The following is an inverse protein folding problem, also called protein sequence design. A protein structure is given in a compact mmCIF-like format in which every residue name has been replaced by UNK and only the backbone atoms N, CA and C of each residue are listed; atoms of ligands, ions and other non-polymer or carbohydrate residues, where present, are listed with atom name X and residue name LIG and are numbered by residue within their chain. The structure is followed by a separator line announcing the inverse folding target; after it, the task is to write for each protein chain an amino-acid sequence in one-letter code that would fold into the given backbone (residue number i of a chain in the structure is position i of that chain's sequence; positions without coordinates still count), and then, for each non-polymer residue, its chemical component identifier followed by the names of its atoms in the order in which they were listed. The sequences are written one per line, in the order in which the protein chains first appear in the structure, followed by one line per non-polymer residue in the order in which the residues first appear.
data_IF_839949881075
#
_entry.id   IF_839949881075
#
_cell.length_a   1.000
_cell.length_b   1.000
_cell.length_c   1.000
_cell.angle_alpha   90.00
_cell.angle_beta   90.00
_cell.angle_gamma   90.00
#
_symmetry.space_group_name_H-M   'P 1'
#
loop_
_entity.id
_entity.type
_entity.pdbx_description
1 polymer ?
#
# COMPACT_ATOMS: atom_id res chain seq x y z
N UNK A 1 -22.16 54.60 10.24
CA UNK A 1 -20.85 53.89 10.07
C UNK A 1 -20.56 53.17 10.62
N UNK A 2 -21.05 52.62 11.94
CA UNK A 2 -20.36 51.16 12.71
C UNK A 2 -21.25 49.99 12.33
N UNK A 3 -22.39 50.38 11.97
CA UNK A 3 -23.18 49.50 11.01
C UNK A 3 -22.54 48.76 9.61
N UNK A 4 -22.23 49.25 9.15
CA UNK A 4 -21.33 49.54 7.70
C UNK A 4 -19.88 49.35 7.98
N UNK A 5 -19.16 49.40 8.76
CA UNK A 5 -17.84 48.58 9.51
C UNK A 5 -18.15 47.17 9.56
N UNK A 6 -19.29 47.23 10.37
CA UNK A 6 -19.52 45.86 10.63
C UNK A 6 -19.86 44.83 9.72
N UNK A 7 -20.31 45.41 8.94
CA UNK A 7 -21.30 44.55 7.33
C UNK A 7 -20.08 43.89 6.41
N UNK A 8 -18.94 45.14 6.39
CA UNK A 8 -17.79 45.05 5.67
C UNK A 8 -16.75 44.26 5.98
N UNK A 9 -16.66 43.87 7.61
CA UNK A 9 -16.05 42.75 8.21
C UNK A 9 -16.76 41.48 8.11
N UNK A 10 -17.63 41.45 8.29
CA UNK A 10 -18.59 40.23 7.74
C UNK A 10 -18.29 39.69 6.31
N UNK A 11 -18.38 40.46 5.51
CA UNK A 11 -18.06 40.35 3.94
C UNK A 11 -16.87 39.30 4.17
N UNK A 12 -15.73 40.47 4.51
CA UNK A 12 -14.10 40.14 4.10
C UNK A 12 -14.03 38.60 4.91
N UNK A 13 -14.98 38.24 6.32
CA UNK A 13 -14.44 37.16 6.46
C UNK A 13 -15.19 36.02 6.07
N UNK A 14 -16.30 36.11 5.79
CA UNK A 14 -16.59 34.95 4.71
C UNK A 14 -16.32 34.99 3.25
N UNK A 15 -15.85 36.00 3.20
CA UNK A 15 -14.84 35.67 1.80
C UNK A 15 -13.45 35.07 1.81
N UNK A 16 -12.61 35.08 3.26
CA UNK A 16 -11.67 34.40 3.49
C UNK A 16 -11.89 33.37 3.96
N UNK A 17 -13.13 33.04 4.86
CA UNK A 17 -13.56 31.16 4.91
C UNK A 17 -13.82 30.81 3.49
N UNK A 18 -14.54 31.35 3.01
CA UNK A 18 -14.82 30.76 1.35
C UNK A 18 -13.37 30.17 0.42
N UNK A 19 -12.64 31.26 0.73
CA UNK A 19 -11.41 31.24 0.12
C UNK A 19 -10.20 30.01 0.98
N UNK A 20 -10.49 29.77 2.32
CA UNK A 20 -9.83 28.56 2.84
C UNK A 20 -10.53 27.31 2.59
N UNK A 21 -11.79 27.21 2.18
CA UNK A 21 -12.79 25.85 2.34
C UNK A 21 -12.36 25.62 0.69
N UNK A 22 -12.00 26.05 -0.17
CA UNK A 22 -12.22 26.01 -1.48
C UNK A 22 -10.80 25.48 -1.67
N UNK A 23 -9.89 26.13 -1.07
CA UNK A 23 -8.12 26.15 -1.04
C UNK A 23 -8.13 24.46 -0.21
N UNK A 24 -8.56 24.60 0.94
CA UNK A 24 -8.46 22.94 1.73
C UNK A 24 -9.11 21.58 0.86
N UNK A 25 -10.22 22.12 0.57
CA UNK A 25 -11.04 20.95 -0.67
C UNK A 25 -9.74 20.57 -2.28
N UNK A 26 -9.14 21.22 -2.38
CA UNK A 26 -8.45 21.20 -3.51
C UNK A 26 -7.17 20.79 -3.25
N UNK A 27 -6.69 20.97 -1.89
CA UNK A 27 -4.97 20.14 -1.74
C UNK A 27 -5.82 19.06 -1.49
N UNK A 28 -6.89 18.67 -0.41
CA UNK A 28 -6.90 17.22 -0.43
C UNK A 28 -7.32 16.40 -1.49
N UNK A 29 -7.99 16.83 -2.51
CA UNK A 29 -8.42 16.41 -3.30
C UNK A 29 -7.24 16.18 -4.45
N UNK A 30 -6.30 16.72 -4.59
CA UNK A 30 -5.68 16.65 -5.45
C UNK A 30 -4.41 15.94 -4.54
N UNK A 31 -4.07 15.43 -2.76
CA UNK A 31 -3.59 14.70 -2.72
C UNK A 31 -3.62 13.71 -2.45
N UNK A 32 -5.64 12.63 -2.61
CA UNK A 32 -5.75 11.94 -2.96
C UNK A 32 -5.96 11.37 -4.20
N UNK A 33 -5.62 12.48 -4.98
CA UNK A 33 -5.98 11.46 -6.73
C UNK A 33 -4.17 11.02 -7.12
N UNK A 34 -3.31 11.77 -6.38
CA UNK A 34 -1.72 11.83 -6.52
C UNK A 34 -1.41 10.46 -6.17
N UNK A 35 -2.11 10.03 -4.68
CA UNK A 35 -2.09 9.06 -3.74
C UNK A 35 -2.82 8.03 -4.76
N UNK A 36 -3.59 8.04 -4.97
CA UNK A 36 -4.44 6.91 -5.92
C UNK A 36 -3.63 6.55 -7.45
N UNK A 37 -2.96 7.31 -8.28
CA UNK A 37 -2.16 7.19 -8.70
C UNK A 37 -0.50 6.76 -8.64
N UNK A 38 -0.22 6.77 -7.41
CA UNK A 38 0.99 6.42 -7.25
C UNK A 38 0.49 4.63 -6.98
N UNK A 39 -0.35 4.47 -5.77
CA UNK A 39 -0.86 3.45 -5.62
C UNK A 39 -1.09 2.28 -6.97
N UNK A 40 -1.58 3.02 -7.91
CA UNK A 40 -1.74 2.10 -9.16
C UNK A 40 -0.81 2.08 -10.07
N UNK A 41 -0.06 3.06 -9.86
CA UNK A 41 1.47 2.63 -10.72
C UNK A 41 1.71 1.26 -9.80
N UNK A 42 2.28 1.06 -8.50
CA UNK A 42 2.86 0.62 -8.13
C UNK A 42 2.18 -0.81 -8.06
N UNK A 43 1.00 -1.06 -8.18
CA UNK A 43 0.38 -2.32 -8.34
C UNK A 43 0.38 -2.75 -9.63
N UNK A 44 0.40 -2.02 -10.07
CA UNK A 44 0.24 -2.47 -11.97
C UNK A 44 2.08 -3.04 -12.30
N UNK A 45 3.16 -1.89 -11.79
CA UNK A 45 4.29 -2.82 -11.66
C UNK A 45 4.77 -3.79 -10.99
N UNK A 46 4.13 -4.01 -9.88
CA UNK A 46 4.68 -4.97 -9.19
C UNK A 46 3.55 -6.26 -9.66
N UNK A 47 2.19 -6.57 -10.32
CA UNK A 47 2.20 -7.59 -11.01
C UNK A 47 1.96 -7.68 -12.29
N UNK A 48 3.21 -6.55 -13.17
CA UNK A 48 3.85 -6.97 -13.99
C UNK A 48 4.88 -7.74 -14.15
N UNK A 49 5.52 -7.34 -12.49
CA UNK A 49 6.95 -8.52 -11.98
C UNK A 49 6.64 -9.54 -11.86
N UNK A 50 5.20 -9.54 -11.28
CA UNK A 50 5.07 -11.02 -10.61
C UNK A 50 4.91 -11.66 -11.53
N UNK A 51 3.79 -11.22 -12.95
CA UNK A 51 3.31 -11.99 -14.00
C UNK A 51 4.42 -12.26 -14.85
N UNK A 52 5.66 -11.72 -15.04
CA UNK A 52 6.89 -12.36 -15.54
C UNK A 52 8.21 -12.76 -15.35
N UNK A 53 8.14 -12.99 -13.77
CA UNK A 53 8.36 -14.06 -12.37
C UNK A 53 8.00 -15.29 -12.91
N UNK A 54 6.61 -15.27 -13.11
CA UNK A 54 5.78 -16.80 -13.40
C UNK A 54 6.27 -17.11 -14.66
N UNK A 55 6.17 -16.07 -15.57
CA UNK A 55 6.87 -17.18 -16.94
C UNK A 55 7.98 -17.11 -16.96
N UNK A 56 8.98 -16.71 -16.26
CA UNK A 56 10.44 -17.35 -16.48
C UNK A 56 10.95 -18.38 -15.77
N UNK A 57 10.04 -18.62 -14.54
CA UNK A 57 10.27 -19.87 -14.02
C UNK A 57 8.79 -20.16 -12.28
N UNK A 58 7.77 -20.93 -12.80
CA UNK A 58 6.98 -20.98 -11.71
C UNK A 58 7.60 -21.54 -10.59
N UNK A 59 8.42 -22.59 -10.80
CA UNK A 59 8.93 -22.86 -9.33
C UNK A 59 9.69 -22.30 -8.47
N UNK A 60 10.64 -20.76 -9.28
CA UNK A 60 10.87 -19.60 -8.16
C UNK A 60 9.75 -18.85 -7.60
N UNK A 61 8.79 -18.79 -8.33
CA UNK A 61 7.79 -17.75 -7.67
C UNK A 61 7.15 -18.73 -6.76
N UNK A 62 6.67 -19.92 -6.70
CA UNK A 62 6.36 -20.50 -5.92
C UNK A 62 6.91 -20.47 -4.46
N UNK A 63 8.05 -20.47 -4.50
CA UNK A 63 9.33 -20.19 -3.38
C UNK A 63 9.85 -19.00 -3.02
N UNK A 64 9.50 -17.88 -3.38
CA UNK A 64 9.23 -16.70 -2.87
C UNK A 64 7.54 -16.37 -2.23
N UNK A 65 6.67 -16.65 -3.02
CA UNK A 65 5.06 -16.77 -2.35
C UNK A 65 5.36 -17.24 -0.74
N UNK A 66 6.08 -18.44 -0.73
CA UNK A 66 6.29 -19.20 0.34
C UNK A 66 6.79 -18.37 1.56
N UNK A 67 7.79 -17.76 0.98
CA UNK A 67 9.26 -16.96 1.66
C UNK A 67 7.89 -15.60 2.13
N UNK A 68 7.20 -15.12 1.24
CA UNK A 68 6.62 -14.02 1.73
C UNK A 68 5.06 -13.85 2.73
N UNK A 69 4.41 -15.34 2.26
CA UNK A 69 3.70 -16.07 3.46
C UNK A 69 4.45 -16.46 4.76
N UNK A 70 5.61 -16.64 4.58
CA UNK A 70 6.58 -17.19 6.27
C UNK A 70 6.64 -15.86 6.94
N UNK A 71 6.88 -14.64 6.19
CA UNK A 71 7.07 -13.19 7.02
C UNK A 71 5.52 -12.32 7.77
N UNK A 72 4.58 -13.01 6.87
CA UNK A 72 3.06 -12.87 6.98
C UNK A 72 2.07 -13.33 8.26
N UNK A 73 2.66 -14.74 8.44
CA UNK A 73 2.50 -15.81 9.59
C UNK A 73 2.96 -16.15 10.57
N UNK A 74 4.45 -15.65 10.52
CA UNK A 74 5.19 -15.40 11.69
C UNK A 74 5.25 -14.46 12.53
N UNK A 75 4.29 -13.73 13.53
CA UNK A 75 4.02 -13.86 14.99
C UNK A 75 4.50 -14.19 15.99
N UNK A 76 5.06 -13.51 17.00
CA UNK A 76 5.71 -13.75 18.04
C UNK A 76 4.70 -15.42 18.73
N UNK A 77 3.67 -15.94 18.38
CA UNK A 77 2.78 -16.31 19.24
C UNK A 77 2.24 -17.66 18.10
N UNK A 78 2.72 -17.51 16.86
CA UNK A 78 2.42 -18.59 16.11
C UNK A 78 3.14 -19.67 16.16
N UNK A 79 2.82 -21.08 16.69
CA UNK A 79 2.82 -22.22 16.14
C UNK A 79 3.21 -22.68 15.05
N UNK A 80 4.57 -22.76 14.16
CA UNK A 80 4.51 -23.34 13.07
C UNK A 80 4.39 -25.17 13.06
N UNK A 81 3.59 -25.85 12.56
CA UNK A 81 3.67 -27.28 12.79
C UNK A 81 4.14 -27.73 11.49
N UNK A 82 5.17 -27.38 11.70
CA UNK A 82 5.93 -27.87 10.79
C UNK A 82 6.20 -29.43 10.16
N UNK A 83 5.25 -30.40 9.68
CA UNK A 83 5.29 -31.79 9.25
C UNK A 83 6.13 -31.64 8.01
N UNK A 84 6.93 -32.85 7.89
CA UNK A 84 7.66 -33.54 7.03
C UNK A 84 7.23 -33.22 5.28
N UNK A 85 6.11 -33.88 5.63
CA UNK A 85 5.18 -33.38 4.32
C UNK A 85 4.45 -32.28 3.94
N UNK A 86 4.68 -31.13 4.47
CA UNK A 86 4.51 -29.92 4.20
C UNK A 86 5.07 -28.97 3.07
N UNK A 87 4.23 -28.69 2.36
CA UNK A 87 4.56 -27.84 1.13
C UNK A 87 6.09 -26.84 1.37
N UNK A 88 5.16 -26.11 2.35
CA UNK A 88 6.26 -25.41 3.48
C UNK A 88 7.71 -26.13 3.26
N UNK A 89 7.83 -27.27 3.79
CA UNK A 89 9.17 -28.44 4.32
C UNK A 89 9.83 -28.38 2.55
N UNK A 90 9.18 -29.00 1.60
CA UNK A 90 9.80 -29.12 0.28
C UNK A 90 10.65 -28.46 -0.34
N UNK A 91 11.05 -27.11 0.06
CA UNK A 91 11.74 -26.09 -0.75
C UNK A 91 13.20 -26.04 0.18
N UNK A 92 12.98 -26.48 1.43
CA UNK A 92 13.74 -26.10 2.59
C UNK A 92 14.48 -27.20 2.49
N UNK A 93 14.32 -28.52 2.11
CA UNK A 93 14.51 -29.49 1.83
C UNK A 93 15.95 -29.60 0.28
N UNK A 94 15.05 -28.89 -0.43
CA UNK A 94 16.12 -29.04 -1.84
C UNK A 94 17.66 -27.69 -1.59
N UNK A 95 17.84 -27.00 -0.60
CA UNK A 95 18.77 -26.03 -0.19
C UNK A 95 19.87 -27.08 0.74
N UNK A 96 19.01 -28.01 1.57
CA UNK A 96 20.09 -28.71 2.22
C UNK A 96 20.82 -29.41 1.38
N UNK A 97 22.54 -29.29 1.42
CA UNK A 97 23.51 -29.87 0.35
C UNK A 97 23.35 -31.14 0.82
N UNK A 98 23.29 -32.68 0.08
CA UNK A 98 23.62 -33.96 0.19
C UNK A 98 24.99 -33.60 0.56
N UNK A 99 25.34 -34.14 1.84
CA UNK A 99 26.57 -34.82 2.70
C UNK A 99 26.88 -36.07 1.56
#
# INVERSE_FOLDING_TARGET
MAEQYRSEGQGKKAEIEGMREKELQRITSEAYRRAQEITGKADAEATKIYAKAYNKDPEFYSFLKTLDTYKGTLNEQTWLLLTSDSDFYKYLKSISPKK
#
